data_IF_210912305475
#
_entry.id   IF_210912305475
#
_cell.length_a   1.000
_cell.length_b   1.000
_cell.length_c   1.000
_cell.angle_alpha   90.00
_cell.angle_beta   90.00
_cell.angle_gamma   90.00
#
_symmetry.space_group_name_H-M   'P 1'
#
loop_
_entity.id
_entity.type
_entity.pdbx_description
1 polymer ?
#
# COMPACT_ATOMS: atom_id res chain seq x y z
N UNK A 1 -23.88 -34.90 -13.17
CA UNK A 1 -22.89 -34.20 -13.56
C UNK A 1 -23.46 -32.75 -12.45
N UNK A 2 -24.68 -32.76 -12.04
CA UNK A 2 -25.21 -31.81 -11.28
C UNK A 2 -24.52 -32.01 -9.59
N UNK A 3 -24.28 -32.73 -9.19
CA UNK A 3 -23.68 -33.23 -7.85
C UNK A 3 -22.46 -32.67 -7.90
N UNK A 4 -20.92 -33.15 -8.47
CA UNK A 4 -19.85 -32.64 -8.88
C UNK A 4 -19.65 -31.31 -8.64
N UNK A 5 -20.71 -30.35 -9.78
CA UNK A 5 -20.34 -29.04 -9.31
C UNK A 5 -21.02 -28.15 -7.70
N UNK A 6 -21.67 -29.29 -7.01
CA UNK A 6 -22.25 -28.75 -5.79
C UNK A 6 -20.80 -29.14 -5.05
N UNK A 7 -20.02 -30.40 -4.62
CA UNK A 7 -18.89 -30.75 -3.99
C UNK A 7 -17.92 -29.83 -4.69
N UNK A 8 -17.92 -29.41 -5.78
CA UNK A 8 -16.57 -28.54 -5.41
C UNK A 8 -16.52 -27.33 -5.36
N UNK A 9 -17.99 -26.37 -5.21
CA UNK A 9 -18.41 -25.40 -4.91
C UNK A 9 -17.80 -25.27 -2.68
N UNK A 10 -18.41 -26.73 -2.49
CA UNK A 10 -18.04 -26.68 -0.99
C UNK A 10 -16.94 -26.87 -0.51
N UNK A 11 -15.83 -27.50 -1.38
CA UNK A 11 -14.38 -27.74 -1.11
C UNK A 11 -13.93 -26.22 -1.16
N UNK A 12 -14.42 -25.56 -2.30
CA UNK A 12 -13.79 -23.66 -2.47
C UNK A 12 -13.95 -23.11 -1.24
N UNK A 13 -15.37 -23.14 -0.75
CA UNK A 13 -15.03 -22.51 0.22
C UNK A 13 -14.75 -22.50 1.33
N UNK A 14 -14.89 -23.80 1.86
CA UNK A 14 -13.85 -24.42 3.39
C UNK A 14 -12.24 -23.87 3.27
N UNK A 15 -11.75 -23.94 1.44
CA UNK A 15 -10.30 -23.83 1.70
C UNK A 15 -10.09 -22.33 2.19
N UNK A 16 -10.96 -20.91 1.84
CA UNK A 16 -10.87 -19.59 1.68
C UNK A 16 -11.39 -19.25 3.10
N UNK A 17 -12.03 -20.26 4.29
CA UNK A 17 -11.98 -19.30 5.44
C UNK A 17 -10.58 -20.10 5.95
N UNK A 18 -10.35 -21.23 5.67
CA UNK A 18 -9.30 -21.53 6.37
C UNK A 18 -7.73 -21.05 6.30
N UNK A 19 -7.63 -19.87 5.07
CA UNK A 19 -6.91 -19.28 4.87
C UNK A 19 -6.84 -17.82 5.53
N UNK A 20 -8.06 -17.42 5.86
CA UNK A 20 -8.55 -15.76 6.96
C UNK A 20 -8.13 -16.02 8.30
N UNK A 21 -7.73 -17.06 8.83
CA UNK A 21 -8.12 -17.09 10.32
C UNK A 21 -6.67 -17.64 11.08
N UNK A 22 -5.89 -17.27 10.22
CA UNK A 22 -4.44 -17.69 10.92
C UNK A 22 -3.80 -16.24 10.75
N UNK A 23 -4.21 -15.31 11.30
CA UNK A 23 -3.74 -14.12 11.58
C UNK A 23 -4.14 -13.81 13.05
N UNK A 24 -5.25 -13.74 13.48
CA UNK A 24 -5.60 -13.45 14.89
C UNK A 24 -5.51 -14.49 16.17
N UNK A 25 -4.65 -14.37 17.45
CA UNK A 25 -4.82 -15.01 18.28
C UNK A 25 -6.30 -14.49 18.91
N UNK A 26 -7.32 -15.03 18.11
CA UNK A 26 -8.73 -14.55 18.88
C UNK A 26 -9.15 -16.49 18.94
N UNK A 27 -9.60 -16.93 19.82
CA UNK A 27 -10.51 -17.79 20.32
C UNK A 27 -11.13 -18.48 19.11
N UNK A 28 -10.61 -18.71 17.59
CA UNK A 28 -11.81 -18.84 16.66
C UNK A 28 -12.44 -20.20 16.84
N UNK A 29 -12.22 -21.33 17.62
CA UNK A 29 -12.97 -22.70 17.53
C UNK A 29 -14.11 -22.55 18.21
N UNK A 30 -14.57 -21.75 19.22
CA UNK A 30 -16.24 -21.59 19.46
C UNK A 30 -16.93 -20.74 18.13
N UNK A 31 -16.21 -20.05 17.60
CA UNK A 31 -17.25 -19.21 16.75
C UNK A 31 -17.52 -19.94 15.53
N UNK A 32 -16.38 -20.72 15.26
CA UNK A 32 -16.81 -21.93 14.06
C UNK A 32 -16.97 -23.25 14.25
N UNK A 33 -17.12 -23.58 15.68
CA UNK A 33 -18.28 -24.58 15.92
C UNK A 33 -19.90 -23.79 16.15
N UNK A 34 -19.75 -22.68 16.45
CA UNK A 34 -21.41 -22.06 16.66
C UNK A 34 -22.03 -22.01 14.92
N UNK A 35 -20.55 -21.83 13.85
CA UNK A 35 -21.51 -21.53 12.89
C UNK A 35 -21.64 -22.97 12.47
N UNK A 36 -20.88 -24.27 12.35
CA UNK A 36 -21.28 -25.41 11.95
C UNK A 36 -22.53 -25.71 12.80
N UNK A 37 -23.24 -25.22 13.86
CA UNK A 37 -24.49 -25.92 13.90
C UNK A 37 -25.64 -25.06 13.54
N UNK A 38 -25.07 -23.80 13.36
CA UNK A 38 -26.10 -23.15 12.58
C UNK A 38 -26.16 -23.43 11.24
N UNK A 39 -25.18 -23.68 10.02
CA UNK A 39 -25.32 -24.75 9.11
C UNK A 39 -26.30 -25.81 9.03
N UNK A 40 -26.16 -26.44 9.61
CA UNK A 40 -26.49 -27.42 9.91
C UNK A 40 -28.04 -28.06 10.02
N UNK A 41 -28.84 -26.41 10.79
CA UNK A 41 -29.86 -26.66 11.48
C UNK A 41 -30.82 -25.74 9.81
N UNK A 42 -30.28 -25.24 9.14
CA UNK A 42 -30.69 -24.73 7.85
C UNK A 42 -30.95 -25.48 6.71
N UNK A 43 -29.85 -26.74 6.69
CA UNK A 43 -29.96 -27.52 5.77
C UNK A 43 -31.26 -28.57 5.88
N UNK A 44 -31.46 -28.99 7.51
CA UNK A 44 -32.40 -29.45 7.81
C UNK A 44 -34.07 -28.64 7.66
N UNK A 45 -34.07 -27.18 7.58
CA UNK A 45 -34.99 -26.66 7.36
C UNK A 45 -35.53 -26.75 5.53
N UNK A 46 -34.45 -26.61 4.82
CA UNK A 46 -34.68 -26.31 3.65
C UNK A 46 -34.84 -27.65 2.91
N UNK A 47 -34.95 -29.01 3.32
CA UNK A 47 -35.30 -30.23 2.48
C UNK A 47 -36.78 -29.98 3.16
N UNK A 48 -36.99 -29.66 4.14
CA UNK A 48 -38.85 -29.20 4.69
C UNK A 48 -39.39 -28.56 3.62
N UNK A 49 -38.88 -27.91 3.02
CA UNK A 49 -39.91 -26.60 2.06
C UNK A 49 -40.06 -27.65 0.47
N UNK A 50 -39.11 -28.42 0.08
CA UNK A 50 -39.72 -28.72 -1.21
C UNK A 50 -40.28 -30.33 -1.13
N UNK A 51 -40.51 -30.50 0.00
CA UNK A 51 -41.61 -31.66 -0.31
C UNK A 51 -43.24 -31.57 -0.16
N UNK A 52 -43.44 -29.83 0.41
CA UNK A 52 -45.09 -29.66 0.45
C UNK A 52 -45.24 -28.64 -0.45
N UNK A 53 -44.90 -28.57 -1.99
CA UNK A 53 -45.35 -28.69 -2.71
C UNK A 53 -46.62 -29.35 -3.39
N UNK A 54 -46.91 -30.24 -2.91
CA UNK A 54 -48.47 -31.10 -3.51
C UNK A 54 -49.71 -29.62 -3.44
N UNK A 55 -50.29 -29.48 -4.58
CA UNK A 55 -50.94 -29.11 -4.98
C UNK A 55 -52.66 -29.44 -4.61
N UNK A 56 -52.67 -28.39 -3.21
CA UNK A 56 -54.19 -29.03 -2.87
C UNK A 56 -55.49 -27.88 -3.39
N UNK A 57 -55.61 -28.19 -5.06
CA UNK A 57 -57.02 -28.42 -5.30
C UNK A 57 -57.78 -29.77 -5.86
N UNK A 58 -57.69 -30.14 -4.54
CA UNK A 58 -58.97 -31.64 -4.33
C UNK A 58 -59.20 -31.43 -3.31
N UNK A 59 -60.88 -30.89 -3.30
CA UNK A 59 -61.72 -31.64 -2.60
C UNK A 59 -61.64 -33.20 -2.49
N UNK A 60 -60.89 -33.79 -1.42
CA UNK A 60 -61.06 -35.29 -1.16
C UNK A 60 -62.55 -34.55 0.51
N UNK A 61 -63.41 -35.37 0.47
CA UNK A 61 -64.52 -35.16 0.97
C UNK A 61 -63.84 -35.88 2.42
N UNK A 62 -63.85 -35.08 3.14
CA UNK A 62 -63.69 -35.28 5.05
C UNK A 62 -64.50 -36.10 5.41
N UNK A 63 -64.21 -36.99 6.01
CA UNK A 63 -65.19 -37.91 6.55
C UNK A 63 -65.97 -37.11 7.16
N UNK A 64 -66.03 -36.06 7.73
CA UNK A 64 -67.27 -34.85 8.53
C UNK A 64 -68.06 -34.75 7.15
N UNK A 65 -67.46 -34.60 6.13
CA UNK A 65 -68.88 -34.10 5.20
C UNK A 65 -69.63 -35.83 4.72
N UNK A 66 -68.81 -36.92 4.96
CA UNK A 66 -69.86 -37.87 4.94
C UNK A 66 -70.75 -38.43 6.15
N UNK A 67 -70.27 -37.65 7.09
CA UNK A 67 -70.93 -37.76 8.56
C UNK A 67 -72.54 -37.12 8.29
N UNK A 68 -72.02 -35.30 7.90
CA UNK A 68 -73.24 -34.81 7.71
C UNK A 68 -74.14 -34.65 6.54
N UNK A 69 -73.37 -35.44 5.64
CA UNK A 69 -74.74 -36.01 4.89
C UNK A 69 -75.78 -37.12 5.02
N UNK A 70 -74.82 -38.07 5.89
CA UNK A 70 -75.62 -39.13 6.59
C UNK A 70 -76.71 -38.68 7.55
N UNK A 71 -76.51 -37.60 8.40
CA UNK A 71 -77.10 -36.47 9.39
C UNK A 71 -78.21 -36.31 8.84
N UNK A 72 -78.12 -35.49 7.44
CA UNK A 72 -78.92 -34.47 6.93
C UNK A 72 -79.86 -35.35 5.94
N UNK A 73 -79.34 -36.92 5.00
CA UNK A 73 -80.35 -37.83 5.13
C UNK A 73 -80.96 -38.80 5.81
N UNK A 74 -80.83 -38.93 6.98
CA UNK A 74 -81.63 -39.08 8.55
C UNK A 74 -81.98 -38.50 8.96
N UNK A 75 -82.34 -36.83 9.11
CA UNK A 75 -82.94 -36.08 8.94
C UNK A 75 -84.09 -36.09 8.21
N UNK A 76 -83.99 -35.68 6.96
CA UNK A 76 -85.29 -35.69 6.13
C UNK A 76 -85.99 -36.90 5.89
N UNK A 77 -85.65 -38.45 7.06
CA UNK A 77 -86.54 -39.38 6.64
C UNK A 77 -87.21 -39.54 8.11
N UNK A 78 -86.25 -39.33 8.82
CA UNK A 78 -87.50 -38.99 10.69
C UNK A 78 -88.23 -37.51 10.31
N UNK A 79 -87.68 -36.50 9.63
CA UNK A 79 -89.26 -35.46 9.13
C UNK A 79 -90.56 -35.98 8.73
N UNK A 80 -90.44 -37.12 7.63
CA UNK A 80 -91.63 -37.56 7.32
C UNK A 80 -92.89 -38.27 8.62
N UNK A 81 -92.13 -38.68 9.55
CA UNK A 81 -92.81 -39.36 10.13
C UNK A 81 -93.04 -38.62 11.41
N UNK A 82 -92.45 -37.69 12.05
CA UNK A 82 -93.02 -36.32 13.03
C UNK A 82 -93.86 -35.12 12.10
N UNK A 83 -94.46 -34.62 13.43
CA UNK A 83 -95.47 -33.11 12.91
C UNK A 83 -94.55 -32.37 13.11
N UNK A 84 -95.46 -31.30 12.13
CA UNK A 84 -94.58 -30.35 10.84
C UNK A 84 -93.54 -29.39 11.86
N UNK A 85 -93.72 -28.98 13.10
CA UNK A 85 -92.94 -28.01 13.93
C UNK A 85 -91.80 -28.84 14.17
N UNK A 86 -91.60 -29.96 14.25
CA UNK A 86 -89.88 -30.00 14.36
C UNK A 86 -89.06 -29.90 13.10
N UNK A 87 -89.70 -29.98 11.72
CA UNK A 87 -89.31 -29.97 10.69
C UNK A 87 -88.38 -28.26 10.58
N UNK A 88 -89.47 -26.99 10.84
CA UNK A 88 -89.11 -25.80 11.22
C UNK A 88 -87.83 -25.27 12.02
N UNK A 89 -88.07 -25.97 13.29
CA UNK A 89 -87.07 -26.27 14.44
C UNK A 89 -85.82 -26.44 13.66
N UNK A 90 -85.46 -27.39 13.13
CA UNK A 90 -84.20 -28.19 12.67
C UNK A 90 -83.99 -27.42 11.89
N UNK A 91 -84.56 -26.95 10.41
CA UNK A 91 -84.20 -26.02 9.56
C UNK A 91 -83.70 -24.82 9.90
N UNK A 92 -84.30 -24.12 11.08
CA UNK A 92 -83.53 -23.19 11.35
C UNK A 92 -82.77 -23.10 12.28
N UNK A 93 -82.27 -23.97 12.89
CA UNK A 93 -81.10 -24.35 13.48
C UNK A 93 -79.97 -24.73 13.03
N UNK A 94 -80.08 -25.40 12.23
CA UNK A 94 -79.28 -25.74 10.41
C UNK A 94 -78.92 -24.57 9.40
N UNK A 95 -79.93 -23.66 9.45
CA UNK A 95 -79.61 -22.45 8.81
C UNK A 95 -78.50 -21.37 10.10
N UNK A 96 -78.56 -21.28 11.20
CA UNK A 96 -77.63 -20.47 12.03
C UNK A 96 -76.46 -20.90 12.03
N UNK A 97 -76.29 -22.56 12.12
CA UNK A 97 -75.19 -23.44 12.20
C UNK A 97 -74.16 -22.91 10.80
N UNK A 98 -75.05 -23.05 9.41
CA UNK A 98 -74.18 -22.97 8.43
C UNK A 98 -73.99 -21.16 8.52
N UNK A 99 -74.51 -20.21 9.09
CA UNK A 99 -73.62 -18.93 9.51
C UNK A 99 -72.63 -18.60 10.17
N UNK A 100 -73.16 -19.30 11.18
CA UNK A 100 -71.62 -19.45 12.07
C UNK A 100 -70.58 -20.40 11.72
N UNK A 101 -70.57 -21.33 10.73
CA UNK A 101 -69.71 -21.89 10.30
C UNK A 101 -69.04 -21.14 9.00
N UNK A 102 -69.71 -20.25 8.51
CA UNK A 102 -69.05 -19.36 7.65
C UNK A 102 -68.43 -18.41 8.01
N UNK A 103 -68.89 -17.97 9.66
CA UNK A 103 -68.16 -17.05 9.89
C UNK A 103 -66.62 -17.27 10.53
N UNK A 104 -66.26 -18.43 11.26
CA UNK A 104 -65.22 -19.30 11.69
C UNK A 104 -64.37 -19.31 10.42
N UNK A 105 -64.87 -19.65 9.19
CA UNK A 105 -63.83 -20.04 7.60
C UNK A 105 -63.09 -18.47 7.38
N UNK A 106 -63.67 -17.39 7.98
CA UNK A 106 -63.35 -16.07 7.42
C UNK A 106 -61.83 -15.67 8.54
N UNK A 107 -62.54 -16.03 9.75
CA UNK A 107 -61.34 -16.04 10.75
C UNK A 107 -59.87 -16.97 11.00
N UNK A 108 -60.32 -18.18 10.28
CA UNK A 108 -59.23 -18.73 9.88
C UNK A 108 -58.67 -18.64 8.63
N UNK A 109 -59.18 -17.60 7.48
CA UNK A 109 -58.57 -17.29 6.08
C UNK A 109 -58.04 -16.03 6.88
N UNK A 110 -57.89 -15.08 7.54
CA UNK A 110 -57.20 -14.51 8.43
C UNK A 110 -56.03 -14.75 8.86
N UNK A 111 -56.07 -15.45 9.82
CA UNK A 111 -54.82 -16.28 10.30
C UNK A 111 -54.03 -16.97 9.59
N UNK A 112 -54.51 -17.01 8.11
CA UNK A 112 -53.27 -17.36 6.76
C UNK A 112 -52.73 -16.32 6.74
N UNK A 113 -53.53 -14.81 6.55
CA UNK A 113 -52.55 -14.29 6.17
C UNK A 113 -51.77 -13.28 7.29
N UNK A 114 -52.22 -13.45 8.05
CA UNK A 114 -50.99 -13.17 9.30
C UNK A 114 -49.93 -13.48 9.04
N UNK A 115 -50.33 -14.96 9.35
CA UNK A 115 -48.67 -16.14 9.03
C UNK A 115 -47.69 -15.60 7.62
N UNK A 116 -48.37 -15.16 6.28
CA UNK A 116 -47.87 -14.74 5.27
C UNK A 116 -47.27 -13.64 5.48
N UNK A 117 -47.52 -12.31 6.39
CA UNK A 117 -47.17 -11.22 7.12
C UNK A 117 -46.10 -11.22 7.66
N UNK A 118 -45.93 -12.45 8.21
CA UNK A 118 -44.93 -13.13 9.57
C UNK A 118 -43.92 -13.29 9.37
N UNK A 119 -44.16 -14.39 7.87
CA UNK A 119 -42.87 -15.12 6.92
C UNK A 119 -42.18 -14.12 6.09
N UNK A 120 -43.32 -12.84 5.98
CA UNK A 120 -42.42 -11.87 4.92
C UNK A 120 -41.57 -11.26 5.72
N UNK A 121 -42.28 -10.73 6.95
CA UNK A 121 -41.59 -9.90 7.83
C UNK A 121 -39.98 -10.51 8.22
N UNK A 122 -40.28 -11.49 8.28
CA UNK A 122 -39.46 -12.53 9.11
C UNK A 122 -37.90 -12.53 7.85
N UNK A 123 -38.49 -12.40 6.73
CA UNK A 123 -37.55 -12.55 5.21
C UNK A 123 -37.20 -10.85 5.20
N UNK A 124 -37.56 -9.64 5.66
CA UNK A 124 -37.59 -8.80 5.09
C UNK A 124 -36.15 -8.31 6.45
N UNK A 125 -36.56 -8.99 7.53
CA UNK A 125 -36.08 -8.76 9.03
C UNK A 125 -34.55 -9.67 8.24
N UNK A 126 -34.20 -10.72 7.88
CA UNK A 126 -32.81 -11.45 7.57
C UNK A 126 -32.34 -10.76 6.70
N UNK A 127 -32.95 -10.06 5.85
CA UNK A 127 -32.17 -9.64 4.78
C UNK A 127 -31.54 -8.47 5.11
N UNK A 128 -32.30 -7.57 5.80
CA UNK A 128 -31.51 -6.64 6.50
C UNK A 128 -30.26 -6.20 7.68
N UNK A 129 -30.73 -7.98 8.27
CA UNK A 129 -29.25 -8.32 9.14
C UNK A 129 -28.30 -9.09 7.82
N UNK A 130 -28.18 -9.32 6.88
CA UNK A 130 -27.56 -9.89 5.99
C UNK A 130 -27.02 -8.39 5.65
N UNK A 131 -27.77 -7.44 5.23
CA UNK A 131 -26.82 -5.89 4.45
C UNK A 131 -26.68 -4.96 5.69
N UNK A 132 -26.86 -5.83 7.11
CA UNK A 132 -26.14 -5.10 8.49
C UNK A 132 -24.51 -5.47 8.47
N UNK A 133 -24.82 -6.95 8.35
CA UNK A 133 -23.26 -7.84 8.01
C UNK A 133 -22.49 -7.22 7.56
N UNK A 134 -23.11 -7.50 6.27
CA UNK A 134 -22.20 -6.85 4.83
C UNK A 134 -22.15 -5.46 5.22
N UNK A 135 -22.85 -4.38 5.61
CA UNK A 135 -22.05 -2.96 5.77
C UNK A 135 -21.00 -2.95 6.76
N UNK A 136 -21.00 -3.78 7.88
CA UNK A 136 -20.06 -3.91 9.24
C UNK A 136 -18.77 -3.99 8.43
N UNK A 137 -18.80 -5.40 7.47
CA UNK A 137 -17.52 -6.22 6.43
C UNK A 137 -16.82 -4.48 6.06
N UNK A 138 -17.70 -4.09 5.32
CA UNK A 138 -17.20 -2.71 5.09
C UNK A 138 -16.48 -1.42 5.28
N UNK A 139 -17.19 -1.53 6.59
CA UNK A 139 -16.58 -0.78 7.56
C UNK A 139 -15.22 -0.99 8.28
N UNK A 140 -15.11 -2.29 8.34
CA UNK A 140 -14.02 -2.83 9.13
C UNK A 140 -12.56 -2.80 7.65
N UNK A 141 -13.52 -3.17 6.42
CA UNK A 141 -12.16 -3.12 5.34
C UNK A 141 -11.53 -1.89 5.19
N UNK A 142 -12.46 -0.60 5.57
CA UNK A 142 -12.38 0.43 5.51
C UNK A 142 -11.26 1.12 6.31
N UNK A 143 -11.50 0.81 7.73
CA UNK A 143 -10.28 0.75 8.58
C UNK A 143 -9.27 0.39 8.42
N UNK A 144 -9.16 -0.91 8.34
CA UNK A 144 -7.90 -1.74 7.95
C UNK A 144 -7.44 -0.59 7.26
N UNK A 145 -7.88 -0.38 5.58
CA UNK A 145 -7.60 0.33 4.56
C UNK A 145 -6.58 2.13 5.76
N UNK A 146 -7.37 2.38 6.28
CA UNK A 146 -6.95 3.95 7.15
C UNK A 146 -5.40 3.12 7.69
N UNK A 147 -5.60 2.19 8.56
CA UNK A 147 -4.80 1.74 9.10
C UNK A 147 -3.19 1.81 8.18
N UNK A 148 -3.75 1.45 6.77
CA UNK A 148 -2.57 0.86 6.46
C UNK A 148 -1.72 1.82 6.16
N UNK A 149 -2.79 3.14 5.33
CA UNK A 149 -1.97 4.20 4.67
C UNK A 149 -1.52 5.48 5.90
N UNK A 150 -2.03 5.23 7.46
CA UNK A 150 -1.25 5.71 8.83
C UNK A 150 0.00 5.14 8.38
N UNK A 151 0.00 3.85 8.75
CA UNK A 151 1.32 3.27 8.64
C UNK A 151 2.76 3.68 7.66
N UNK A 152 1.97 3.72 6.19
CA UNK A 152 2.61 4.23 4.62
C UNK A 152 2.95 5.82 5.12
N UNK A 153 2.57 6.75 5.90
CA UNK A 153 3.11 8.15 6.47
C UNK A 153 3.80 8.21 7.53
N UNK A 154 3.83 6.87 8.14
CA UNK A 154 4.71 7.08 9.48
C UNK A 154 6.18 6.69 8.87
N UNK A 155 5.92 5.59 7.84
CA UNK A 155 7.50 5.51 7.04
C UNK A 155 7.87 6.17 6.20
N UNK A 156 6.87 7.14 5.45
CA UNK A 156 7.80 8.55 5.11
C UNK A 156 8.30 9.48 5.61
N UNK A 157 7.53 9.28 6.33
CA UNK A 157 8.35 10.47 7.86
C UNK A 157 9.49 10.10 8.28
N UNK A 158 9.74 8.89 8.55
CA UNK A 158 10.84 8.36 9.40
C UNK A 158 11.90 8.87 7.96
N UNK A 159 11.57 8.34 6.31
CA UNK A 159 12.58 8.41 5.95
C UNK A 159 12.74 9.50 5.30
N UNK A 160 12.25 10.59 5.52
CA UNK A 160 12.11 12.01 4.81
C UNK A 160 12.48 12.70 5.92
N UNK A 161 12.90 12.24 7.14
CA UNK A 161 14.02 12.57 8.61
C UNK A 161 15.29 12.16 8.32
N UNK A 162 15.36 11.23 7.55
CA UNK A 162 16.92 10.00 7.68
C UNK A 162 17.14 10.85 6.48
N UNK A 163 16.49 11.48 5.28
CA UNK A 163 16.96 11.94 4.00
C UNK A 163 18.00 13.09 4.21
N UNK A 164 17.17 14.07 5.06
CA UNK A 164 17.57 15.03 5.40
C UNK A 164 18.91 15.32 6.42
N UNK A 165 18.78 14.15 7.06
CA UNK A 165 20.63 14.18 7.66
C UNK A 165 21.59 13.63 6.88
N UNK A 166 21.43 12.98 5.85
CA UNK A 166 22.30 12.27 4.84
C UNK A 166 22.70 13.13 4.10
N UNK A 167 21.41 14.17 3.60
CA UNK A 167 21.99 15.79 2.86
C UNK A 167 22.96 16.51 3.47
N UNK A 168 22.87 16.66 4.90
CA UNK A 168 23.80 17.56 5.56
C UNK A 168 25.28 17.12 5.67
N UNK A 169 25.11 15.78 5.79
CA UNK A 169 26.50 14.70 5.87
C UNK A 169 26.82 15.31 4.08
N UNK A 170 26.11 14.79 3.06
CA UNK A 170 26.78 14.88 1.93
C UNK A 170 27.80 16.43 1.98
N UNK A 171 26.89 17.31 2.03
CA UNK A 171 27.27 19.00 1.71
C UNK A 171 28.47 19.11 2.51
N UNK A 172 28.57 18.50 3.96
CA UNK A 172 29.71 18.92 4.64
C UNK A 172 30.73 18.06 4.30
N UNK A 173 30.86 16.81 3.66
CA UNK A 173 31.92 15.91 3.01
C UNK A 173 32.11 16.53 1.54
N UNK A 174 31.26 17.14 0.82
CA UNK A 174 31.72 17.69 -0.41
C UNK A 174 32.41 19.30 -0.14
N UNK A 175 32.27 19.71 1.13
CA UNK A 175 32.97 21.09 1.84
C UNK A 175 34.21 20.94 2.47
N UNK A 176 34.46 19.62 3.12
CA UNK A 176 35.58 19.17 3.72
C UNK A 176 36.71 18.65 2.29
N UNK A 177 35.96 17.89 1.02
CA UNK A 177 36.90 17.45 0.19
C UNK A 177 37.49 19.20 -0.81
N UNK A 178 36.41 19.99 -1.03
CA UNK A 178 36.45 21.37 -1.25
C UNK A 178 38.17 21.93 -0.54
N UNK A 179 38.18 21.81 0.64
CA UNK A 179 38.97 22.63 1.72
C UNK A 179 40.55 21.44 1.72
N UNK A 180 40.51 20.39 1.17
CA UNK A 180 41.39 19.01 1.00
C UNK A 180 42.10 19.38 -0.58
N UNK A 181 41.42 19.52 -1.55
CA UNK A 181 41.72 20.07 -2.83
C UNK A 181 43.13 21.33 -2.48
N UNK A 182 41.71 22.73 -2.15
CA UNK A 182 42.82 23.86 -1.38
C UNK A 182 43.92 24.08 -0.94
N UNK A 183 44.30 22.87 0.03
CA UNK A 183 45.18 22.71 0.80
C UNK A 183 46.48 21.86 -0.34
N UNK A 184 45.79 20.97 -0.87
CA UNK A 184 46.66 19.91 -2.11
C UNK A 184 47.43 20.89 -3.16
N UNK A 185 46.27 22.09 -3.46
CA UNK A 185 46.80 22.64 -4.37
C UNK A 185 47.86 23.84 -4.33
N UNK A 186 47.65 23.92 -2.75
CA UNK A 186 48.89 25.14 -1.79
C UNK A 186 50.50 24.41 -1.72
N UNK A 187 49.83 23.35 -1.33
CA UNK A 187 51.45 22.43 -1.16
C UNK A 187 51.88 22.17 -2.62
N UNK A 188 51.01 21.93 -3.16
CA UNK A 188 51.82 21.38 -4.26
C UNK A 188 52.41 23.16 -5.20
N UNK A 189 51.88 23.87 -4.78
CA UNK A 189 52.38 25.29 -5.49
C UNK A 189 53.68 25.50 -4.43
N UNK A 190 53.66 25.32 -3.14
CA UNK A 190 54.84 25.37 -2.53
C UNK A 190 55.76 24.97 -2.64
N UNK A 191 55.61 23.23 -3.22
CA UNK A 191 56.70 22.55 -3.45
C UNK A 191 57.64 22.55 -5.14
N UNK A 192 56.96 23.36 -5.79
CA UNK A 192 57.55 23.90 -7.29
C UNK A 192 57.94 24.94 -6.91
N UNK A 193 57.44 26.18 -6.22
CA UNK A 193 58.51 27.03 -5.83
C UNK A 193 59.53 26.54 -5.15
N UNK A 194 59.96 25.96 -4.01
CA UNK A 194 60.89 25.35 -3.27
C UNK A 194 61.67 24.66 -4.39
N UNK A 195 61.47 23.72 -5.81
CA UNK A 195 62.12 23.03 -6.41
C UNK A 195 63.03 23.98 -7.58
N UNK A 196 61.83 24.90 -7.88
CA UNK A 196 62.54 25.91 -9.06
C UNK A 196 63.38 26.96 -8.33
N UNK A 197 63.33 27.56 -6.64
CA UNK A 197 63.98 27.84 -6.08
C UNK A 197 65.37 27.76 -5.38
N UNK A 198 65.48 25.91 -5.66
CA UNK A 198 66.79 25.23 -5.57
C UNK A 198 67.22 25.44 -7.00
N UNK A 199 66.29 25.09 -7.85
CA UNK A 199 67.11 25.28 -9.21
C UNK A 199 68.29 26.75 -9.32
N UNK A 200 67.41 27.58 -9.08
CA UNK A 200 68.11 28.90 -9.03
C UNK A 200 69.23 29.08 -8.38
N UNK A 201 69.63 28.68 -6.84
CA UNK A 201 69.77 28.55 -6.18
C UNK A 201 71.12 27.70 -6.76
N UNK A 202 71.47 26.73 -7.05
CA UNK A 202 72.05 25.30 -7.74
C UNK A 202 72.91 25.99 -8.95
N UNK A 203 72.03 26.83 -9.75
CA UNK A 203 72.69 27.51 -11.25
C UNK A 203 73.63 28.99 -10.96
N UNK A 204 73.29 29.93 -9.71
CA UNK A 204 74.42 30.22 -9.33
C UNK A 204 75.52 30.01 -8.65
N UNK A 205 76.89 30.04 -9.50
CA UNK A 205 78.06 29.22 -9.38
C UNK A 205 79.12 30.06 -8.83
N UNK A 206 79.06 31.09 -8.60
CA UNK A 206 79.75 32.51 -8.29
C UNK A 206 79.43 32.90 -6.94
N UNK A 207 78.18 32.49 -6.41
CA UNK A 207 77.28 33.12 -5.32
C UNK A 207 76.81 34.77 -5.15
N UNK A 208 77.08 35.54 -6.45
CA UNK A 208 76.98 36.96 -6.48
C UNK A 208 75.83 37.46 -6.71
N UNK A 209 74.41 36.42 -6.37
CA UNK A 209 72.95 36.38 -6.60
C UNK A 209 72.61 37.24 -8.32
N UNK A 210 73.48 37.28 -8.93
CA UNK A 210 73.29 37.65 -10.15
C UNK A 210 73.62 36.60 -11.56
N UNK A 211 72.63 36.51 -12.00
CA UNK A 211 72.90 35.43 -13.46
C UNK A 211 73.41 35.79 -15.07
N UNK A 212 74.54 35.20 -14.78
CA UNK A 212 75.59 35.74 -15.72
C UNK A 212 74.99 34.74 -17.01
N UNK A 213 74.62 35.16 -18.45
CA UNK A 213 73.99 34.99 -19.47
C UNK A 213 74.68 33.39 -19.50
N UNK A 214 75.75 32.40 -19.10
CA UNK A 214 75.64 31.65 -19.33
C UNK A 214 74.82 30.66 -17.90
N UNK A 215 74.68 31.32 -17.17
CA UNK A 215 73.75 30.70 -16.00
C UNK A 215 72.46 30.67 -16.17
N UNK A 216 72.13 31.52 -17.01
CA UNK A 216 70.79 32.16 -17.41
C UNK A 216 70.24 30.46 -18.73
N UNK A 217 71.29 30.52 -19.85
CA UNK A 217 70.84 29.19 -20.30
C UNK A 217 70.89 27.82 -19.36
N UNK A 218 72.03 27.51 -18.56
CA UNK A 218 71.79 26.50 -18.04
C UNK A 218 70.41 26.43 -16.60
N UNK A 219 69.75 27.48 -16.54
CA UNK A 219 68.78 27.70 -15.35
C UNK A 219 67.39 27.13 -16.40
N UNK A 220 67.38 27.68 -17.33
CA UNK A 220 66.48 27.72 -18.53
C UNK A 220 66.35 25.99 -18.93
N UNK A 221 67.50 25.30 -19.02
CA UNK A 221 67.87 23.66 -19.25
C UNK A 221 66.91 22.90 -18.42
N UNK A 222 67.29 23.44 -17.31
CA UNK A 222 66.99 22.68 -16.29
C UNK A 222 65.65 23.03 -15.55
N UNK A 223 65.15 23.73 -15.46
CA UNK A 223 63.58 24.21 -15.75
C UNK A 223 62.83 23.81 -16.53
N UNK A 224 63.28 23.39 -17.84
CA UNK A 224 62.22 22.84 -18.87
C UNK A 224 62.15 21.02 -18.61
N UNK A 225 63.30 20.69 -17.51
CA UNK A 225 63.42 19.51 -17.37
C UNK A 225 62.49 18.85 -16.14
N UNK A 226 62.24 19.83 -15.39
CA UNK A 226 61.23 19.68 -14.39
C UNK A 226 60.19 19.01 -14.34
N UNK A 227 59.31 17.76 -13.93
CA UNK A 227 58.42 17.23 -13.61
C UNK A 227 57.37 17.78 -13.21
N UNK A 228 55.97 17.75 -14.14
CA UNK A 228 54.97 18.50 -13.48
C UNK A 228 55.04 19.93 -13.98
N UNK A 229 55.86 20.40 -14.34
CA UNK A 229 55.81 22.22 -14.37
C UNK A 229 55.70 22.10 -15.94
N UNK A 230 55.44 22.76 -17.00
CA UNK A 230 55.21 23.16 -18.38
C UNK A 230 55.80 24.71 -18.32
N UNK A 231 57.22 24.98 -18.74
CA UNK A 231 57.99 26.22 -18.96
C UNK A 231 57.55 26.96 -20.05
N UNK A 232 57.54 28.13 -20.40
CA UNK A 232 57.78 28.95 -21.70
C UNK A 232 58.88 29.66 -21.86
N UNK A 233 59.40 29.03 -22.49
CA UNK A 233 61.37 29.18 -22.50
C UNK A 233 61.28 31.20 -22.84
N UNK A 234 60.17 31.72 -23.98
CA UNK A 234 59.98 32.84 -24.58
C UNK A 234 59.79 33.50 -24.00
N UNK A 235 58.51 33.47 -22.82
CA UNK A 235 58.25 34.59 -21.89
C UNK A 235 59.12 34.64 -20.87
N UNK A 236 59.58 33.40 -20.41
CA UNK A 236 60.91 33.58 -19.24
C UNK A 236 62.15 34.43 -19.74
N UNK A 237 62.49 34.20 -21.14
CA UNK A 237 63.89 35.28 -21.64
C UNK A 237 63.35 36.63 -21.78
N UNK A 238 61.66 36.85 -22.12
CA UNK A 238 61.34 38.45 -22.25
C UNK A 238 61.53 39.13 -21.13
N UNK A 239 60.80 38.38 -19.53
CA UNK A 239 60.77 38.72 -18.56
C UNK A 239 62.33 38.51 -17.98
N UNK A 240 63.66 38.47 -18.16
CA UNK A 240 64.84 38.33 -17.38
C UNK A 240 65.05 39.50 -18.66
N UNK A 241 65.21 40.68 -18.00
CA UNK A 241 65.45 42.02 -18.18
C UNK A 241 67.37 41.89 -18.61
N UNK A 242 68.31 42.62 -18.76
CA UNK A 242 69.79 42.39 -18.99
C UNK A 242 70.61 42.22 -17.94
N UNK A 243 70.02 42.38 -16.72
CA UNK A 243 70.64 42.21 -15.59
C UNK A 243 69.73 41.59 -15.00
N UNK A 244 69.65 40.20 -15.02
CA UNK A 244 68.42 39.57 -13.83
C UNK A 244 69.34 39.34 -12.47
N UNK A 245 68.75 40.01 -11.23
CA UNK A 245 68.87 40.18 -10.14
C UNK A 245 67.73 38.95 -9.59
N UNK A 246 68.30 38.34 -8.73
CA UNK A 246 67.68 37.50 -7.74
C UNK A 246 66.15 38.24 -7.09
N UNK A 247 66.28 39.38 -6.69
CA UNK A 247 64.79 39.85 -6.80
C UNK A 247 63.70 40.01 -7.47
N UNK A 248 63.98 39.96 -8.91
CA UNK A 248 62.84 39.86 -9.84
C UNK A 248 62.97 38.62 -10.14
N UNK A 249 63.58 37.23 -10.13
CA UNK A 249 62.92 36.04 -9.67
C UNK A 249 62.34 36.15 -8.54
N UNK A 250 61.92 36.49 -7.63
CA UNK A 250 61.48 36.35 -6.33
C UNK A 250 59.88 36.69 -6.75
N UNK A 251 60.56 38.00 -7.46
CA UNK A 251 58.74 38.97 -8.07
C UNK A 251 57.96 37.99 -8.53
N UNK A 252 58.61 37.20 -9.89
CA UNK A 252 58.45 35.98 -10.62
C UNK A 252 57.44 34.65 -9.79
N UNK A 253 58.32 34.27 -9.05
CA UNK A 253 57.78 33.37 -8.04
C UNK A 253 56.32 33.75 -7.27
N UNK A 254 56.58 35.00 -6.65
CA UNK A 254 55.62 35.72 -5.97
C UNK A 254 53.70 35.67 -6.52
N UNK A 255 54.44 35.70 -8.29
CA UNK A 255 53.54 35.73 -8.95
C UNK A 255 52.83 34.53 -9.44
N UNK A 256 53.40 33.32 -9.22
CA UNK A 256 53.37 31.83 -9.11
C UNK A 256 52.66 31.55 -7.87
N UNK A 257 52.59 32.27 -6.69
CA UNK A 257 52.04 32.12 -5.67
C UNK A 257 50.49 32.98 -5.50
N UNK A 258 50.05 33.61 -6.02
CA UNK A 258 49.23 34.59 -6.30
C UNK A 258 48.06 33.81 -6.92
N UNK A 259 46.92 34.10 -6.44
CA UNK A 259 45.78 32.84 -6.64
C UNK A 259 44.87 33.77 -8.14
N UNK A 260 45.11 35.01 -8.31
CA UNK A 260 44.16 35.72 -8.94
C UNK A 260 44.22 36.33 -10.55
N UNK A 261 45.68 35.56 -10.42
CA UNK A 261 45.97 36.11 -12.30
C UNK A 261 45.17 34.89 -13.55
N UNK A 262 44.52 35.46 -14.55
CA UNK A 262 44.19 34.30 -15.59
C UNK A 262 45.09 33.43 -15.89
N UNK A 263 45.11 32.20 -16.10
CA UNK A 263 45.87 31.11 -16.26
C UNK A 263 46.60 31.55 -17.68
N UNK A 264 45.88 32.46 -18.63
CA UNK A 264 46.46 32.06 -19.82
C UNK A 264 47.46 33.04 -19.82
N UNK A 265 48.02 34.01 -19.02
CA UNK A 265 49.51 34.68 -18.91
C UNK A 265 50.44 33.97 -18.16
N UNK A 266 50.19 33.07 -17.54
CA UNK A 266 51.05 32.26 -16.68
C UNK A 266 52.72 31.98 -16.90
N UNK A 267 53.95 31.64 -16.81
CA UNK A 267 55.05 31.79 -17.06
C UNK A 267 55.15 29.88 -17.42
N UNK A 268 54.50 29.85 -16.21
CA UNK A 268 54.78 28.56 -15.56
C UNK A 268 53.60 27.84 -15.36
N UNK A 269 52.66 27.01 -16.49
CA UNK A 269 51.64 26.04 -16.04
C UNK A 269 51.69 24.66 -15.38
N UNK A 270 50.80 24.31 -13.97
CA UNK A 270 51.08 23.51 -13.33
C UNK A 270 50.30 22.25 -13.77
N UNK A 271 50.97 21.07 -14.03
CA UNK A 271 50.23 19.90 -14.89
C UNK A 271 50.17 19.20 -13.57
N UNK A 272 49.20 18.71 -13.06
CA UNK A 272 48.84 17.86 -12.21
C UNK A 272 49.09 16.74 -12.00
N UNK A 273 48.65 15.89 -13.32
CA UNK A 273 48.85 15.03 -13.73
C UNK A 273 50.13 13.83 -13.93
N UNK A 274 51.01 15.07 -14.39
CA UNK A 274 52.63 14.52 -14.09
C UNK A 274 53.28 14.64 -13.03
N UNK A 275 52.87 15.20 -11.68
CA UNK A 275 53.09 14.84 -10.53
C UNK A 275 52.95 13.40 -10.27
N UNK A 276 53.31 12.66 -9.90
CA UNK A 276 54.09 11.51 -9.19
C UNK A 276 54.36 11.58 -8.12
N UNK A 277 52.52 11.84 -6.99
CA UNK A 277 52.59 12.07 -5.59
C UNK A 277 52.94 10.63 -4.96
#
# INVERSE_FOLDING_TARGET
>A
MNDVKSAVRRRVVTASVKHYYNSTDFDGDDLAEQMRHELQHEERDDKSKHSSRRSYCGWKPTWLDMVAAIAVSLGMVLLNITEWTVVYAHSLFTAIFGVYASYQQRRLTDLGSVRKLQNELRRETNGLMEENVNLHLHVNELNDSVYQVQQVELDLQRISRTSQGNIRRLVHISRAQQDIHEKMKKRLRAKVVQNIMAIVVESDRDGDLKLSPREVESLIIRLGMMDGVAFDEVRFRQYLTPTPTMDILMGLFRLILNEEEDEEDTIFQLNPEQLNL
#
